data_IF_329343908567
#
_entry.id   IF_329343908567
#
_cell.length_a   1.000
_cell.length_b   1.000
_cell.length_c   1.000
_cell.angle_alpha   90.00
_cell.angle_beta   90.00
_cell.angle_gamma   90.00
#
_symmetry.space_group_name_H-M   'P 1'
#
loop_
_entity.id
_entity.type
_entity.pdbx_description
1 polymer ?
#
# COMPACT_ATOMS: atom_id res chain seq x y z
N UNK A 1 -16.23 50.84 -25.68
CA UNK A 1 -17.22 49.41 -25.20
C UNK A 1 -16.59 48.41 -24.34
N UNK A 2 -16.20 49.34 -23.06
CA UNK A 2 -15.56 49.32 -21.90
C UNK A 2 -16.37 47.67 -20.98
N UNK A 3 -15.68 46.04 -21.38
CA UNK A 3 -16.04 45.56 -20.62
C UNK A 3 -14.66 45.58 -19.28
N UNK A 4 -15.58 45.67 -18.40
CA UNK A 4 -15.13 45.60 -17.11
C UNK A 4 -15.34 43.88 -16.67
N UNK A 5 -14.13 43.54 -16.52
CA UNK A 5 -14.40 42.21 -15.57
C UNK A 5 -13.56 42.28 -14.00
N UNK A 6 -14.60 42.70 -13.10
CA UNK A 6 -14.87 42.38 -11.98
C UNK A 6 -13.70 41.19 -11.58
N UNK A 7 -12.40 41.50 -10.74
CA UNK A 7 -11.81 40.38 -9.76
C UNK A 7 -12.85 40.08 -8.46
N UNK A 8 -13.65 38.37 -8.90
CA UNK A 8 -13.50 37.69 -7.75
C UNK A 8 -12.92 36.99 -7.30
N UNK A 9 -12.25 37.17 -6.42
CA UNK A 9 -11.15 36.55 -5.50
C UNK A 9 -12.04 35.56 -4.55
N UNK A 10 -12.22 34.74 -5.14
CA UNK A 10 -12.30 32.97 -4.54
C UNK A 10 -11.51 32.38 -3.17
N UNK A 11 -11.02 32.64 -1.91
CA UNK A 11 -10.50 32.13 -1.34
C UNK A 11 -10.83 30.32 -1.45
N UNK A 12 -10.26 29.57 -2.56
CA UNK A 12 -10.07 28.13 -3.09
C UNK A 12 -8.72 27.31 -1.75
N UNK A 13 -10.05 27.02 -1.22
CA UNK A 13 -9.01 25.82 0.19
C UNK A 13 -7.98 25.46 -0.23
N UNK A 14 -6.18 25.65 -0.13
CA UNK A 14 -5.28 25.00 -0.35
C UNK A 14 -5.76 23.27 -0.06
N UNK A 15 -6.04 22.55 -0.74
CA UNK A 15 -5.96 21.24 -0.57
C UNK A 15 -4.88 20.35 0.17
N UNK A 16 -5.10 19.77 1.01
CA UNK A 16 -4.34 18.91 1.74
C UNK A 16 -3.40 17.75 1.47
N UNK A 17 -2.66 18.02 0.31
CA UNK A 17 -1.69 16.94 -0.13
C UNK A 17 -2.05 15.61 -0.70
N UNK A 18 -3.11 16.16 -1.67
CA UNK A 18 -3.41 14.64 -2.47
C UNK A 18 -1.68 13.40 -2.30
N UNK A 19 -0.93 13.72 -1.96
CA UNK A 19 0.31 12.95 -2.35
C UNK A 19 1.14 12.96 -0.98
N UNK A 20 2.19 11.78 -1.30
CA UNK A 20 2.94 11.44 -0.56
C UNK A 20 4.25 11.96 -0.55
N UNK A 21 4.65 13.02 0.85
CA UNK A 21 5.38 14.20 0.61
C UNK A 21 7.03 13.61 0.53
N UNK A 22 7.08 12.10 0.74
CA UNK A 22 8.80 11.32 0.28
C UNK A 22 8.80 11.24 -1.10
N UNK A 23 7.85 10.34 -2.04
CA UNK A 23 7.99 9.85 -2.50
C UNK A 23 7.30 10.50 -3.84
N UNK A 24 6.12 11.72 -3.45
CA UNK A 24 5.44 13.11 -4.59
C UNK A 24 4.91 12.03 -5.40
N UNK A 25 4.35 11.11 -5.23
CA UNK A 25 3.29 9.67 -5.90
C UNK A 25 2.14 9.96 -4.82
N UNK A 26 1.24 10.19 -5.51
CA UNK A 26 -0.43 9.46 -4.65
C UNK A 26 0.21 8.47 -4.03
N UNK A 27 -1.16 8.21 -2.74
CA UNK A 27 -0.59 7.38 -1.55
C UNK A 27 -0.59 5.86 -1.81
N UNK A 28 0.44 5.24 -1.83
CA UNK A 28 -0.05 3.96 -1.81
C UNK A 28 0.69 3.07 -0.64
N UNK A 29 -0.80 2.80 0.02
CA UNK A 29 -0.83 1.87 1.36
C UNK A 29 -0.45 3.29 2.09
N UNK A 30 -1.94 4.34 2.66
CA UNK A 30 -1.59 5.12 3.18
C UNK A 30 -1.39 5.20 4.90
N UNK A 31 0.00 5.51 5.85
CA UNK A 31 -0.48 5.25 7.09
C UNK A 31 0.47 6.33 7.46
N UNK A 32 -1.06 6.81 8.85
CA UNK A 32 -1.35 7.91 9.41
C UNK A 32 0.05 7.86 10.89
N UNK A 33 0.45 8.74 11.13
CA UNK A 33 1.28 8.99 12.29
C UNK A 33 0.69 9.51 13.38
N UNK A 34 0.92 9.28 14.56
CA UNK A 34 0.54 9.61 15.73
C UNK A 34 0.50 11.14 15.81
N UNK A 35 1.47 11.97 15.13
CA UNK A 35 1.64 13.51 14.87
C UNK A 35 0.93 14.12 13.29
N UNK A 36 -0.16 12.82 13.01
CA UNK A 36 -1.23 13.04 12.05
C UNK A 36 -0.73 13.15 10.60
N UNK A 37 0.58 13.42 10.44
CA UNK A 37 0.92 13.16 8.69
C UNK A 37 1.15 11.81 8.07
N UNK A 38 0.89 12.18 6.99
CA UNK A 38 0.39 10.60 6.09
C UNK A 38 1.88 10.19 5.45
N UNK A 39 1.95 9.32 5.08
CA UNK A 39 2.94 8.53 4.20
C UNK A 39 2.92 7.73 3.29
N UNK A 40 3.44 6.78 2.48
CA UNK A 40 3.00 5.39 1.82
C UNK A 40 3.94 4.96 3.17
N UNK A 41 3.58 3.31 3.18
CA UNK A 41 3.76 2.79 4.29
C UNK A 41 5.56 1.96 3.70
N UNK A 42 5.79 2.47 2.58
CA UNK A 42 7.35 1.70 2.22
C UNK A 42 8.32 3.21 2.55
N UNK A 43 7.64 3.98 1.61
CA UNK A 43 8.18 4.98 2.19
C UNK A 43 8.82 5.43 3.73
N UNK A 44 7.70 5.65 4.73
CA UNK A 44 8.11 5.45 6.45
C UNK A 44 8.82 4.28 6.41
N UNK A 45 8.56 3.31 5.74
CA UNK A 45 9.45 2.05 6.36
C UNK A 45 10.80 2.51 6.00
N UNK A 46 11.11 3.10 4.93
CA UNK A 46 12.40 3.63 4.30
C UNK A 46 13.20 4.57 5.44
N UNK A 47 12.35 5.50 5.87
CA UNK A 47 12.56 6.88 6.70
C UNK A 47 13.13 5.77 8.57
N UNK A 48 12.01 4.72 8.76
CA UNK A 48 12.66 3.67 9.70
C UNK A 48 13.78 3.38 9.57
N UNK A 49 14.40 3.27 8.71
CA UNK A 49 15.29 2.28 9.09
C UNK A 49 16.73 3.36 9.28
N UNK A 50 16.73 4.41 8.82
CA UNK A 50 17.82 5.35 8.97
C UNK A 50 17.44 6.47 10.16
N UNK A 51 16.45 6.64 10.63
CA UNK A 51 16.32 7.86 11.22
C UNK A 51 15.11 7.54 12.32
N UNK A 52 14.20 6.89 12.05
CA UNK A 52 12.70 6.79 13.10
C UNK A 52 12.00 8.06 13.48
N UNK A 53 12.29 8.71 12.59
CA UNK A 53 11.35 10.04 13.20
C UNK A 53 10.39 10.71 11.76
N UNK A 54 9.37 11.57 12.38
CA UNK A 54 8.49 11.93 11.39
C UNK A 54 9.42 13.13 10.12
N UNK A 55 9.68 13.00 8.67
CA UNK A 55 10.03 13.32 8.14
C UNK A 55 9.52 15.37 8.12
N UNK A 56 8.48 14.96 8.41
CA UNK A 56 7.94 16.78 8.50
C UNK A 56 7.86 17.69 9.68
N UNK A 57 7.77 16.76 10.77
CA UNK A 57 7.80 17.17 12.11
C UNK A 57 8.82 16.71 13.20
N UNK A 58 9.13 15.89 12.80
CA UNK A 58 10.62 14.89 13.63
C UNK A 58 10.32 13.99 14.74
N UNK A 59 8.71 14.30 15.05
CA UNK A 59 8.40 13.42 16.00
C UNK A 59 8.90 11.75 15.76
N UNK A 60 8.65 11.31 17.16
CA UNK A 60 9.59 9.82 17.33
C UNK A 60 8.42 8.65 16.38
N UNK A 61 8.72 8.02 15.34
CA UNK A 61 7.46 6.91 14.95
C UNK A 61 7.32 5.65 15.80
N UNK A 62 6.07 5.36 16.27
CA UNK A 62 6.23 4.13 16.59
C UNK A 62 6.49 3.25 16.07
N UNK A 63 7.34 2.00 16.88
CA UNK A 63 7.52 0.39 15.94
C UNK A 63 6.47 -0.23 15.67
N UNK A 64 5.21 0.25 16.42
CA UNK A 64 3.80 -1.08 16.80
C UNK A 64 3.27 -0.44 15.20
N UNK A 65 3.85 0.76 14.73
CA UNK A 65 2.88 0.97 13.69
C UNK A 65 3.73 0.50 12.13
N UNK A 66 4.70 0.22 12.20
CA UNK A 66 5.53 -0.64 11.78
C UNK A 66 5.67 -2.55 11.40
N UNK A 67 5.21 -2.88 12.44
CA UNK A 67 4.97 -3.97 12.50
C UNK A 67 3.46 -4.57 12.66
N UNK A 68 2.46 -3.62 12.99
CA UNK A 68 1.18 -3.86 12.74
C UNK A 68 0.65 -2.42 11.68
N UNK A 69 0.45 -2.32 10.62
CA UNK A 69 0.35 -1.27 10.23
C UNK A 69 -1.01 -0.73 9.90
N UNK A 70 -1.87 0.58 10.30
CA UNK A 70 -3.32 0.30 10.16
C UNK A 70 -3.10 1.57 8.53
N UNK A 71 -3.38 0.81 8.00
CA UNK A 71 -3.70 1.92 6.56
C UNK A 71 -4.80 1.84 6.78
N UNK A 72 -4.93 3.35 5.88
CA UNK A 72 -6.34 4.71 5.71
C UNK A 72 -7.38 4.74 5.22
N UNK A 73 -7.09 3.50 3.93
CA UNK A 73 -7.90 2.91 3.14
C UNK A 73 -7.64 1.25 2.72
N UNK A 74 -8.31 0.88 3.65
CA UNK A 74 -8.93 -0.88 3.59
C UNK A 74 -9.53 -1.08 2.28
N UNK A 75 -9.59 -0.54 0.94
CA UNK A 75 -10.40 -0.41 0.23
C UNK A 75 -9.46 0.17 -1.20
N UNK A 76 -7.87 0.28 -0.89
CA UNK A 76 -7.52 0.29 -2.05
C UNK A 76 -7.04 -1.11 -2.82
N UNK A 77 -7.66 -0.88 -3.89
CA UNK A 77 -7.64 -1.65 -5.40
C UNK A 77 -6.15 -2.44 -5.72
N UNK A 78 -5.06 -1.77 -4.90
CA UNK A 78 -3.99 -1.99 -4.57
C UNK A 78 -3.60 -3.62 -3.95
N UNK A 79 -4.36 -3.20 -2.48
CA UNK A 79 -4.69 -4.37 -1.56
C UNK A 79 -5.23 -5.56 -2.38
N UNK A 80 -6.14 -5.84 -3.31
CA UNK A 80 -6.35 -6.50 -4.30
C UNK A 80 -5.94 -7.77 -4.43
N UNK A 81 -5.87 -8.66 -3.36
CA UNK A 81 -4.78 -9.60 -4.05
C UNK A 81 -5.47 -10.71 -4.85
N UNK A 82 -4.49 -10.80 -6.10
CA UNK A 82 -5.13 -12.15 -7.40
C UNK A 82 -5.66 -12.86 -6.79
N UNK A 83 -7.30 -12.94 -7.64
CA UNK A 83 -7.45 -14.03 -7.67
C UNK A 83 -6.67 -15.18 -8.00
N UNK A 84 -7.06 -16.46 -7.28
CA UNK A 84 -6.01 -17.97 -7.06
C UNK A 84 -6.54 -17.88 -8.31
N UNK A 85 -5.20 -17.92 -9.05
CA UNK A 85 -5.05 -18.83 -10.45
C UNK A 85 -4.83 -18.12 -11.58
N UNK A 86 -4.76 -16.78 -11.10
CA UNK A 86 -4.26 -15.67 -12.60
C UNK A 86 -2.84 -15.52 -12.39
N UNK A 87 -2.26 -15.50 -13.76
CA UNK A 87 -0.88 -15.16 -13.77
C UNK A 87 -0.68 -13.79 -13.15
N UNK A 88 0.51 -13.54 -12.68
CA UNK A 88 0.82 -12.17 -11.55
C UNK A 88 2.73 -12.16 -11.67
N UNK A 89 3.15 -10.86 -11.66
CA UNK A 89 4.50 -11.12 -12.06
C UNK A 89 5.24 -10.67 -10.17
N UNK A 90 6.00 -11.25 -9.90
CA UNK A 90 7.01 -10.96 -9.01
C UNK A 90 8.44 -10.63 -8.85
N UNK A 91 8.60 -10.75 -7.80
CA UNK A 91 10.26 -9.87 -7.75
C UNK A 91 10.90 -11.00 -6.37
N UNK A 92 12.19 -11.20 -6.67
CA UNK A 92 12.55 -11.61 -5.54
C UNK A 92 13.49 -11.34 -4.26
N UNK A 93 12.76 -11.57 -2.91
CA UNK A 93 13.57 -11.50 -1.83
C UNK A 93 14.76 -11.01 -1.51
N UNK A 94 15.42 -10.25 -0.55
CA UNK A 94 17.35 -10.25 -0.30
C UNK A 94 17.24 -11.60 0.51
N UNK A 95 16.43 -12.42 1.60
CA UNK A 95 16.38 -13.37 2.34
C UNK A 95 15.46 -14.74 1.89
N UNK A 96 15.47 -14.89 0.54
CA UNK A 96 15.12 -15.76 -0.42
C UNK A 96 13.38 -15.16 -0.41
N UNK A 97 12.62 -16.32 -1.18
CA UNK A 97 11.06 -16.02 -1.31
C UNK A 97 10.90 -15.08 -2.76
N UNK A 98 9.40 -14.59 -2.60
CA UNK A 98 9.27 -13.66 -3.87
C UNK A 98 7.96 -12.85 -2.84
N UNK A 99 7.82 -11.46 -3.80
CA UNK A 99 7.13 -10.96 -3.50
C UNK A 99 6.48 -10.29 -4.55
N UNK A 100 4.99 -10.61 -4.44
CA UNK A 100 4.36 -10.02 -5.45
C UNK A 100 3.92 -8.21 -5.67
N UNK A 101 4.29 -7.86 -6.62
CA UNK A 101 4.06 -6.33 -6.92
C UNK A 101 2.95 -5.92 -7.14
N UNK A 102 2.57 -4.81 -6.82
CA UNK A 102 1.35 -4.00 -6.66
C UNK A 102 0.42 -4.49 -7.58
N UNK A 103 -0.54 -3.94 -7.59
CA UNK A 103 -2.16 -4.14 -8.84
C UNK A 103 -1.17 -3.69 -9.86
N UNK A 104 -1.16 -2.02 -9.83
CA UNK A 104 -1.00 -1.21 -11.20
C UNK A 104 0.33 -1.54 -12.06
N UNK A 105 1.46 -1.85 -10.96
CA UNK A 105 2.71 -2.13 -11.37
C UNK A 105 2.46 -3.87 -12.24
N UNK A 106 1.87 -4.76 -11.29
CA UNK A 106 1.55 -6.25 -12.35
C UNK A 106 0.83 -5.76 -13.51
N UNK A 107 -0.33 -5.15 -13.58
CA UNK A 107 -1.19 -5.03 -14.68
C UNK A 107 -0.02 -3.94 -15.94
N UNK A 108 0.73 -3.67 -15.50
CA UNK A 108 1.77 -2.74 -16.26
C UNK A 108 2.90 -3.28 -16.86
N UNK A 109 3.37 -4.73 -15.98
CA UNK A 109 4.37 -5.24 -16.55
C UNK A 109 3.76 -6.22 -17.55
N UNK A 110 2.65 -6.70 -17.07
CA UNK A 110 1.80 -7.64 -17.79
C UNK A 110 1.38 -7.04 -18.98
N UNK A 111 0.95 -6.12 -19.43
CA UNK A 111 0.46 -4.97 -20.57
C UNK A 111 2.08 -4.80 -21.63
N UNK A 112 3.26 -4.57 -21.12
CA UNK A 112 3.87 -4.44 -21.77
C UNK A 112 4.96 -6.04 -22.41
N UNK A 113 4.67 -7.22 -21.24
CA UNK A 113 5.35 -8.70 -21.92
C UNK A 113 4.52 -9.46 -22.88
N UNK A 114 2.88 -8.81 -22.55
CA UNK A 114 1.85 -9.54 -23.88
C UNK A 114 1.80 -8.68 -25.13
N UNK A 115 2.60 -7.76 -25.13
CA UNK A 115 2.78 -6.68 -26.42
C UNK A 115 4.49 -6.67 -26.63
N UNK A 116 4.78 -8.28 -26.02
CA UNK A 116 6.23 -8.61 -26.70
C UNK A 116 7.09 -7.60 -26.64
N UNK A 117 6.99 -6.62 -25.71
CA UNK A 117 8.33 -5.77 -25.54
C UNK A 117 9.46 -6.77 -25.11
N UNK A 118 10.45 -6.07 -24.99
CA UNK A 118 11.68 -6.87 -24.55
C UNK A 118 11.77 -6.49 -22.58
N UNK A 119 11.97 -5.24 -22.46
CA UNK A 119 11.71 -4.54 -21.33
C UNK A 119 10.35 -3.67 -21.05
N UNK A 120 10.49 -3.14 -20.09
CA UNK A 120 9.90 -2.14 -19.42
C UNK A 120 9.63 -1.33 -18.25
N UNK A 121 9.79 0.25 -17.76
CA UNK A 121 10.23 1.20 -17.28
C UNK A 121 9.23 1.11 -15.81
N UNK A 122 9.39 0.97 -14.70
CA UNK A 122 8.52 1.00 -13.77
C UNK A 122 9.04 1.83 -12.61
N UNK A 123 8.24 2.71 -11.80
CA UNK A 123 8.40 3.39 -10.78
C UNK A 123 8.02 3.42 -9.52
N UNK A 124 9.31 2.75 -8.40
CA UNK A 124 8.77 2.06 -7.50
C UNK A 124 9.39 3.20 -6.16
N UNK A 125 8.83 3.79 -5.49
CA UNK A 125 8.64 4.77 -4.49
C UNK A 125 9.51 5.74 -4.71
N UNK A 126 9.52 6.34 -5.98
CA UNK A 126 9.91 7.21 -6.76
C UNK A 126 11.56 7.02 -7.37
N UNK A 127 11.82 5.99 -7.36
CA UNK A 127 12.56 5.16 -8.39
C UNK A 127 12.52 4.62 -9.33
N UNK A 128 13.57 4.36 -10.65
CA UNK A 128 12.94 3.93 -11.93
C UNK A 128 13.66 2.60 -11.70
N UNK A 129 13.39 1.45 -11.97
CA UNK A 129 13.74 0.59 -12.46
C UNK A 129 12.88 0.37 -13.98
N UNK A 130 14.11 -1.04 -14.55
CA UNK A 130 13.94 -1.77 -15.54
C UNK A 130 13.58 -2.83 -15.39
N UNK A 131 12.06 -3.72 -15.92
CA UNK A 131 12.39 -5.16 -16.14
C UNK A 131 12.74 -5.55 -17.02
N UNK A 132 13.50 -6.37 -17.14
CA UNK A 132 14.27 -7.51 -18.38
C UNK A 132 13.23 -8.47 -18.38
N UNK A 133 12.62 -8.37 -19.67
CA UNK A 133 11.61 -10.03 -19.86
C UNK A 133 12.89 -10.69 -20.38
N UNK A 134 14.00 -10.60 -21.23
CA UNK A 134 14.59 -11.32 -21.71
C UNK A 134 15.92 -12.22 -20.67
N UNK A 135 16.24 -11.20 -19.57
CA UNK A 135 17.39 -11.97 -18.43
C UNK A 135 16.13 -12.26 -17.29
N UNK A 136 14.81 -11.78 -17.27
CA UNK A 136 14.19 -11.89 -16.42
C UNK A 136 14.52 -11.64 -14.92
N UNK A 137 15.10 -10.15 -14.83
CA UNK A 137 15.64 -9.50 -13.86
C UNK A 137 14.66 -7.76 -13.85
N UNK A 138 14.85 -7.86 -12.38
CA UNK A 138 14.63 -5.82 -12.09
C UNK A 138 15.85 -5.24 -11.75
N UNK A 139 15.90 -3.99 -11.97
CA UNK A 139 17.42 -3.52 -11.88
C UNK A 139 17.24 -1.59 -11.75
N UNK A 140 18.08 -0.89 -10.72
CA UNK A 140 17.51 0.16 -11.14
C UNK A 140 18.17 1.05 -12.36
N UNK A 141 17.86 2.20 -12.62
CA UNK A 141 18.48 2.65 -13.80
C UNK A 141 19.75 3.17 -13.36
N UNK A 142 19.65 4.08 -12.32
CA UNK A 142 20.76 4.40 -11.42
C UNK A 142 21.98 3.75 -11.13
N UNK A 143 21.63 2.81 -10.43
CA UNK A 143 22.22 1.84 -9.60
C UNK A 143 22.43 0.10 -10.60
N UNK A 144 22.43 -0.26 -11.62
CA UNK A 144 22.40 -1.22 -11.98
C UNK A 144 22.75 -2.72 -11.71
N UNK A 145 23.55 -2.63 -10.97
CA UNK A 145 24.55 -3.72 -9.93
C UNK A 145 23.63 -4.07 -9.19
N UNK A 146 22.51 -3.84 -8.74
CA UNK A 146 21.44 -4.22 -7.56
C UNK A 146 20.89 -4.88 -8.82
N UNK A 147 20.89 -6.29 -8.92
CA UNK A 147 19.30 -7.01 -9.46
C UNK A 147 18.82 -7.82 -8.86
N UNK A 148 17.21 -7.70 -9.22
CA UNK A 148 16.71 -9.36 -8.54
C UNK A 148 15.82 -9.54 -9.49
N UNK A 149 15.88 -11.22 -9.44
CA UNK A 149 15.21 -12.11 -10.56
C UNK A 149 13.80 -11.78 -10.25
N UNK A 150 13.35 -12.10 -11.50
CA UNK A 150 11.59 -11.47 -11.41
C UNK A 150 10.99 -12.90 -12.14
N UNK A 151 10.08 -13.35 -11.69
CA UNK A 151 8.70 -14.03 -12.40
C UNK A 151 7.45 -13.79 -13.10
N UNK A 152 7.14 -14.97 -13.73
CA UNK A 152 5.30 -14.67 -13.98
C UNK A 152 4.56 -16.25 -13.86
N UNK A 153 4.48 -15.63 -12.86
CA UNK A 153 3.73 -17.00 -12.57
C UNK A 153 2.34 -17.17 -12.03
N UNK A 154 1.58 -18.32 -11.87
CA UNK A 154 0.45 -18.03 -11.17
C UNK A 154 0.59 -18.03 -9.75
N UNK A 155 -0.75 -17.16 -9.49
CA UNK A 155 -0.77 -16.49 -7.99
C UNK A 155 -1.43 -17.89 -7.32
N UNK A 156 -1.05 -18.17 -6.33
CA UNK A 156 -1.54 -18.63 -4.93
C UNK A 156 -1.36 -18.21 -3.52
N UNK A 157 -2.38 -17.88 -3.15
CA UNK A 157 -2.28 -17.17 -1.74
C UNK A 157 -1.10 -18.22 -0.17
N UNK A 158 -1.53 -19.12 -0.44
CA UNK A 158 -1.17 -20.68 0.40
C UNK A 158 0.49 -20.81 -0.21
N UNK A 159 0.75 -20.02 -1.28
CA UNK A 159 2.57 -20.50 -1.77
C UNK A 159 3.58 -19.86 -0.71
N UNK A 160 4.38 -21.24 -0.18
CA UNK A 160 5.29 -21.19 1.24
C UNK A 160 5.89 -19.74 0.80
N UNK A 161 6.82 -19.41 -0.46
CA UNK A 161 8.05 -18.78 -1.09
C UNK A 161 7.54 -17.37 -1.23
N UNK A 162 5.71 -17.32 -1.41
CA UNK A 162 5.09 -15.96 -1.31
C UNK A 162 5.32 -15.40 0.25
N UNK A 163 5.94 -14.16 -0.21
CA UNK A 163 6.28 -13.22 1.05
C UNK A 163 5.22 -12.30 1.48
N UNK A 164 4.27 -11.92 0.89
CA UNK A 164 3.29 -11.05 0.74
C UNK A 164 3.58 -10.08 -0.61
N UNK A 165 3.19 -8.82 -0.61
CA UNK A 165 2.69 -7.98 -1.86
C UNK A 165 3.58 -6.30 -1.06
N UNK A 166 4.51 -6.27 -2.47
CA UNK A 166 5.02 -5.04 -2.30
C UNK A 166 5.89 -4.54 -1.15
N UNK A 167 6.46 -5.51 -0.06
CA UNK A 167 7.39 -5.46 1.31
C UNK A 167 6.46 -5.00 1.66
N UNK A 168 5.29 -5.35 2.30
CA UNK A 168 4.02 -5.79 3.08
C UNK A 168 3.58 -7.30 3.22
N UNK A 169 4.11 -8.08 4.92
CA UNK A 169 4.24 -9.47 4.59
C UNK A 169 2.22 -10.01 4.74
N UNK A 170 2.59 -11.07 4.02
CA UNK A 170 1.20 -11.70 4.43
C UNK A 170 0.28 -11.44 6.06
N UNK A 171 1.50 -11.64 7.09
CA UNK A 171 0.85 -11.25 8.35
C UNK A 171 0.55 -10.00 8.52
N UNK A 172 0.90 -8.92 7.52
CA UNK A 172 0.78 -7.57 7.93
C UNK A 172 -0.52 -7.52 7.03
N UNK A 173 -0.97 -8.16 6.22
CA UNK A 173 -2.20 -8.12 5.22
C UNK A 173 -3.31 -8.55 6.10
N UNK A 174 -3.03 -10.06 6.58
CA UNK A 174 -4.38 -11.02 7.18
C UNK A 174 -4.68 -9.99 8.41
N UNK A 175 -3.60 -9.50 9.44
CA UNK A 175 -3.97 -8.39 10.34
C UNK A 175 -5.29 -6.75 9.82
N UNK A 176 -5.41 -7.01 8.68
CA UNK A 176 -6.42 -5.84 8.13
C UNK A 176 -7.52 -6.65 8.07
N UNK A 177 -7.26 -7.95 7.43
CA UNK A 177 -8.80 -8.77 7.04
C UNK A 177 -9.51 -9.11 8.76
N UNK A 178 -9.10 -9.18 9.86
CA UNK A 178 -9.57 -9.74 10.76
C UNK A 178 -10.29 -9.07 11.38
N UNK A 179 -10.27 -7.38 11.09
CA UNK A 179 -10.91 -6.36 11.89
C UNK A 179 -12.18 -5.98 11.31
N UNK A 180 -12.63 -6.73 10.44
CA UNK A 180 -13.90 -6.80 9.63
C UNK A 180 -14.71 -7.93 9.66
N UNK A 181 -14.62 -8.36 11.10
CA UNK A 181 -15.58 -9.25 11.82
C UNK A 181 -16.17 -8.27 13.24
N UNK A 182 -18.28 -7.65 13.02
CA UNK A 182 -18.36 -7.36 13.86
C UNK A 182 -18.40 -7.62 15.54
N UNK A 183 -17.85 -6.99 16.50
CA UNK A 183 -18.31 -7.37 18.06
C UNK A 183 -19.46 -7.87 17.67
N UNK A 184 -20.01 -8.73 18.04
CA UNK A 184 -21.72 -9.25 18.53
C UNK A 184 -21.48 -8.89 19.99
N UNK A 185 -22.12 -7.43 20.16
CA UNK A 185 -22.33 -7.17 21.43
C UNK A 185 -23.22 -8.18 22.33
N UNK A 186 -22.62 -8.36 23.31
CA UNK A 186 -23.83 -9.23 24.16
C UNK A 186 -25.26 -9.04 24.15
N UNK A 187 -26.64 -8.94 23.76
CA UNK A 187 -27.61 -8.93 24.13
C UNK A 187 -28.19 -8.86 25.34
N UNK A 188 -28.10 -7.69 25.99
CA UNK A 188 -29.21 -7.71 27.59
C UNK A 188 -29.98 -8.56 27.32
N UNK A 189 -29.95 -9.52 28.26
CA UNK A 189 -31.46 -10.29 28.81
C UNK A 189 -32.31 -9.59 29.54
N UNK A 190 -33.42 -8.95 29.10
CA UNK A 190 -34.22 -8.43 30.18
C UNK A 190 -34.96 -9.24 30.70
N UNK A 191 -35.14 -9.47 32.44
CA UNK A 191 -35.34 -10.08 33.19
C UNK A 191 -36.89 -9.67 33.50
N UNK A 192 -38.37 -9.63 32.84
CA UNK A 192 -39.59 -8.98 33.33
C UNK A 192 -39.90 -9.04 34.25
N UNK A 193 -39.70 -8.16 35.75
CA UNK A 193 -40.21 -8.28 37.05
C UNK A 193 -42.02 -8.16 36.54
N UNK A 194 -42.52 -9.18 37.09
CA UNK A 194 -43.53 -8.91 37.32
C UNK A 194 -44.46 -8.13 38.63
N UNK A 195 -44.96 -6.95 38.60
CA UNK A 195 -45.55 -6.52 39.89
C UNK A 195 -46.84 -6.61 40.19
N UNK A 196 -47.61 -7.60 41.16
CA UNK A 196 -48.93 -7.11 41.64
C UNK A 196 -49.56 -6.19 42.20
N UNK A 197 -50.39 -5.74 41.57
CA UNK A 197 -51.29 -4.85 42.30
C UNK A 197 -52.68 -4.74 42.05
N UNK A 198 -53.57 -5.53 42.45
CA UNK A 198 -54.87 -5.15 43.35
C UNK A 198 -55.44 -4.27 43.26
N UNK A 199 -56.50 -3.80 42.98
CA UNK A 199 -57.85 -3.38 43.86
C UNK A 199 -58.91 -4.23 43.27
#
# INVERSE_FOLDING_TARGET
MDVNVSASTSADNVDDSDGCPICLNPFSFPVELKCKHKFCFLCLKGVSLSNQKCPLCRKKISKELLEKPKFLNEQDSSIVIANDGDYKWFYKGSGGGWWLYDKDTNDFIENAYRNNQTECHISLIGLCYVVDFAQMMQYRVDVPGKKRRVKRDTYNKDDSELKGLAGISKMQLESLKRKKKPQMSPTKRQTRSQTHSHT
#
